data_IF_356483471950
#
_entry.id   IF_356483471950
#
_cell.length_a   1.000
_cell.length_b   1.000
_cell.length_c   1.000
_cell.angle_alpha   90.00
_cell.angle_beta   90.00
_cell.angle_gamma   90.00
#
_symmetry.space_group_name_H-M   'P 1'
#
loop_
_entity.id
_entity.type
_entity.pdbx_description
1 polymer ?
#
# COMPACT_ATOMS: atom_id res chain seq x y z
N UNK A 1 -2.70 14.72 1.60
CA UNK A 1 -1.66 15.11 2.06
C UNK A 1 -1.45 13.90 3.03
N UNK A 2 -2.38 12.89 2.99
CA UNK A 2 -2.40 11.95 4.11
C UNK A 2 -0.55 11.51 4.14
N UNK A 3 -0.21 10.88 2.35
CA UNK A 3 1.28 10.50 2.83
C UNK A 3 2.06 11.22 3.46
N UNK A 4 2.51 12.32 3.42
CA UNK A 4 3.14 13.44 3.46
C UNK A 4 3.07 13.80 5.31
N UNK A 5 1.58 13.68 5.99
CA UNK A 5 1.41 13.42 7.26
C UNK A 5 2.14 12.30 7.54
N UNK A 6 1.59 11.47 7.59
CA UNK A 6 1.63 10.02 7.78
C UNK A 6 3.88 10.11 8.18
N UNK A 7 4.15 10.61 6.57
CA UNK A 7 5.75 10.50 7.05
C UNK A 7 5.94 11.49 8.03
N UNK A 8 5.87 12.87 7.98
CA UNK A 8 6.19 13.65 9.29
C UNK A 8 5.77 12.98 10.77
N UNK A 9 4.64 12.09 10.86
CA UNK A 9 4.68 11.65 12.17
C UNK A 9 5.37 10.28 12.00
N UNK A 10 6.30 9.83 11.28
CA UNK A 10 7.39 8.92 11.45
C UNK A 10 6.61 7.50 11.39
N UNK A 11 5.29 7.51 10.67
CA UNK A 11 4.56 6.27 10.41
C UNK A 11 5.14 5.85 9.10
N UNK A 12 5.11 4.38 8.94
CA UNK A 12 5.32 3.58 7.67
C UNK A 12 4.11 3.18 7.02
N UNK A 13 4.02 3.68 5.99
CA UNK A 13 2.71 3.20 4.62
C UNK A 13 3.28 2.54 3.70
N UNK A 14 2.72 1.33 3.35
CA UNK A 14 3.10 0.45 2.50
C UNK A 14 1.72 0.10 1.69
N UNK A 15 1.86 -0.38 0.52
CA UNK A 15 0.76 -0.65 -0.92
C UNK A 15 0.51 -1.63 -0.38
N UNK A 16 -0.63 -2.10 -0.88
CA UNK A 16 -0.97 -3.72 -1.41
C UNK A 16 -1.80 -3.53 -2.81
N UNK A 17 -1.18 -4.17 -3.53
CA UNK A 17 -1.42 -4.81 -5.16
C UNK A 17 -1.24 -3.75 -5.84
N UNK A 18 0.14 -4.58 -6.98
CA UNK A 18 0.82 -3.71 -8.21
C UNK A 18 -0.27 -3.81 -9.05
N UNK A 19 -1.59 -2.82 -9.19
CA UNK A 19 -2.37 -3.46 -10.29
C UNK A 19 -2.22 -1.52 -11.23
N UNK A 20 -2.65 -2.06 -12.37
CA UNK A 20 -2.34 -0.89 -13.07
C UNK A 20 -3.59 0.60 -13.22
N UNK A 21 -4.63 0.26 -12.48
CA UNK A 21 -5.19 1.85 -11.81
C UNK A 21 -4.54 2.21 -10.53
N UNK A 22 -4.01 1.61 -9.30
CA UNK A 22 -3.43 2.01 -8.09
C UNK A 22 -2.49 3.01 -8.88
N UNK A 23 -1.34 2.31 -9.87
CA UNK A 23 -0.29 2.83 -10.52
C UNK A 23 -0.66 4.59 -11.14
N UNK A 24 -1.75 4.31 -11.89
CA UNK A 24 -2.11 5.92 -12.83
C UNK A 24 -2.46 6.51 -11.25
N UNK A 25 -2.89 6.11 -10.41
CA UNK A 25 -3.46 7.31 -9.26
C UNK A 25 -2.02 7.44 -8.64
N UNK A 26 -0.61 6.44 -8.15
CA UNK A 26 0.54 7.18 -7.50
C UNK A 26 1.33 7.82 -8.66
N UNK A 27 1.39 8.02 -9.80
CA UNK A 27 2.18 8.59 -10.77
C UNK A 27 1.37 9.75 -10.85
N UNK A 28 -0.21 9.97 -11.02
CA UNK A 28 -0.72 11.58 -11.23
C UNK A 28 -0.17 11.97 -9.53
N UNK A 29 -0.38 11.49 -8.71
CA UNK A 29 -0.32 12.35 -6.97
C UNK A 29 1.24 12.42 -6.90
N UNK A 30 1.87 12.23 -7.40
CA UNK A 30 3.71 12.11 -7.76
C UNK A 30 4.28 10.92 -6.73
N UNK A 31 3.65 10.35 -6.19
CA UNK A 31 3.81 9.47 -5.13
C UNK A 31 5.30 8.89 -5.35
N UNK A 32 6.40 8.48 -4.67
CA UNK A 32 7.49 8.03 -4.36
C UNK A 32 7.79 6.72 -3.60
N UNK A 33 9.16 6.12 -3.20
CA UNK A 33 9.20 5.00 -2.30
C UNK A 33 9.85 5.81 -0.82
N UNK A 34 9.66 7.50 -0.77
CA UNK A 34 9.79 7.74 0.39
C UNK A 34 8.62 8.03 1.56
N UNK A 35 7.75 8.25 0.01
CA UNK A 35 5.89 8.20 0.83
C UNK A 35 5.49 6.82 1.43
N UNK A 36 5.64 6.01 -0.16
CA UNK A 36 5.32 4.74 -0.42
C UNK A 36 5.94 3.33 -0.22
N UNK A 37 6.60 2.95 0.92
CA UNK A 37 7.65 2.33 1.22
C UNK A 37 8.25 1.01 0.19
N UNK A 38 7.28 0.51 -0.07
CA UNK A 38 7.11 -0.79 -1.08
C UNK A 38 5.65 -1.07 -1.29
N UNK A 39 5.16 -1.92 -2.48
CA UNK A 39 4.09 -2.49 -2.60
C UNK A 39 3.71 -4.26 -2.44
N UNK A 40 3.19 -4.32 -2.10
CA UNK A 40 3.18 -6.15 -1.93
C UNK A 40 2.23 -6.46 -3.51
N UNK A 41 2.19 -7.53 -3.71
CA UNK A 41 1.12 -8.32 -4.76
C UNK A 41 1.30 -9.42 -5.05
N UNK A 42 0.13 -10.63 -4.84
CA UNK A 42 0.49 -11.59 -4.84
C UNK A 42 0.78 -12.39 -6.29
N UNK A 43 1.17 -11.62 -6.70
CA UNK A 43 1.48 -12.25 -8.16
C UNK A 43 3.28 -12.59 -7.55
N UNK A 44 3.73 -13.86 -8.24
CA UNK A 44 5.44 -13.48 -8.32
C UNK A 44 5.63 -13.68 -9.04
N UNK A 45 5.40 -13.02 -10.66
CA UNK A 45 5.77 -12.61 -11.17
C UNK A 45 5.78 -11.21 -11.63
N UNK A 46 5.73 -10.04 -10.66
CA UNK A 46 5.91 -8.92 -10.36
C UNK A 46 6.58 -8.78 -9.10
N UNK A 47 6.89 -9.42 -8.22
CA UNK A 47 7.70 -9.25 -6.84
C UNK A 47 9.22 -9.86 -7.44
N UNK A 48 9.79 -8.70 -6.64
CA UNK A 48 11.18 -7.93 -7.20
C UNK A 48 11.40 -7.19 -8.44
N UNK A 49 10.27 -6.58 -8.81
CA UNK A 49 10.18 -5.59 -9.77
C UNK A 49 9.75 -3.77 -8.97
N UNK A 50 9.66 -2.94 -9.97
CA UNK A 50 9.14 -1.43 -9.75
C UNK A 50 7.86 -1.79 -10.38
N UNK A 51 7.22 -0.47 -9.93
CA UNK A 51 5.97 0.22 -9.81
C UNK A 51 6.67 1.20 -11.52
N UNK A 52 6.04 1.47 -12.56
CA UNK A 52 5.94 1.93 -13.20
C UNK A 52 6.11 3.57 -13.01
N UNK A 53 7.15 4.22 -13.33
CA UNK A 53 7.29 5.51 -13.19
C UNK A 53 7.42 6.01 -11.71
N UNK A 54 7.12 5.49 -11.05
CA UNK A 54 6.95 5.91 -9.30
C UNK A 54 8.49 5.23 -8.71
N UNK A 55 8.75 3.67 -9.49
CA UNK A 55 9.56 3.12 -9.22
C UNK A 55 9.79 2.41 -7.57
N UNK A 56 8.60 2.57 -6.89
CA UNK A 56 8.08 1.52 -5.92
C UNK A 56 8.41 0.60 -5.79
N UNK A 57 9.16 -0.36 -5.34
CA UNK A 57 9.44 -1.85 -5.05
C UNK A 57 8.83 -3.01 -4.98
N UNK A 58 8.25 -3.94 -5.95
CA UNK A 58 7.60 -4.89 -5.47
C UNK A 58 7.29 -6.11 -4.70
N UNK A 59 6.86 -6.50 -3.77
CA UNK A 59 7.60 -7.44 -2.76
C UNK A 59 6.53 -8.20 -2.47
N UNK A 60 6.51 -9.36 -1.81
CA UNK A 60 5.79 -10.42 -1.78
C UNK A 60 4.97 -9.95 -0.34
N UNK A 61 3.57 -10.64 -0.41
CA UNK A 61 2.87 -9.91 1.31
C UNK A 61 3.01 -10.45 2.38
N UNK A 62 3.85 -11.31 2.37
CA UNK A 62 4.77 -12.12 4.25
C UNK A 62 5.24 -10.84 4.19
N UNK A 63 5.71 -9.97 3.82
CA UNK A 63 6.65 -8.98 4.55
C UNK A 63 5.86 -7.86 5.23
N UNK A 64 4.17 -7.96 4.84
CA UNK A 64 3.62 -7.62 5.47
C UNK A 64 3.92 -7.56 7.29
N UNK A 65 3.64 -8.84 7.20
CA UNK A 65 3.41 -9.29 8.90
C UNK A 65 4.84 -8.90 9.14
N UNK A 66 5.81 -9.13 9.04
CA UNK A 66 7.56 -9.04 9.37
C UNK A 66 7.75 -7.79 9.56
N UNK A 67 7.33 -6.97 8.54
CA UNK A 67 7.64 -5.27 8.80
C UNK A 67 6.67 -4.30 9.53
N UNK A 68 5.45 -5.42 10.26
CA UNK A 68 4.50 -4.59 10.88
C UNK A 68 4.22 -3.23 10.57
N UNK A 69 3.78 -2.79 9.67
CA UNK A 69 3.58 -1.01 9.32
C UNK A 69 2.58 -0.41 9.50
N UNK A 70 1.97 0.84 9.88
CA UNK A 70 1.02 1.28 10.66
C UNK A 70 -0.36 1.13 9.35
N UNK A 71 0.40 1.54 8.61
CA UNK A 71 -0.90 2.22 7.36
C UNK A 71 -0.84 0.43 6.10
N UNK A 72 -1.70 0.21 5.50
CA UNK A 72 -1.71 -0.74 4.58
C UNK A 72 -2.79 0.34 3.28
N UNK A 73 -2.40 0.85 2.19
CA UNK A 73 -2.86 1.90 1.53
C UNK A 73 -3.34 0.37 -0.12
N UNK A 74 -4.51 0.05 -0.08
CA UNK A 74 -5.30 -0.77 -0.71
C UNK A 74 -5.49 -0.55 -1.89
N UNK A 75 -4.19 -0.50 -2.87
CA UNK A 75 -4.26 -0.10 -4.65
C UNK A 75 -5.72 -0.83 -5.11
N UNK A 76 -5.94 -1.91 -5.21
CA UNK A 76 -7.21 -2.37 -6.10
C UNK A 76 -8.18 -1.99 -5.18
N UNK A 77 -8.76 -0.98 -5.18
CA UNK A 77 -9.87 -0.79 -4.12
C UNK A 77 -11.03 -1.30 -4.46
N UNK A 78 -11.15 -2.12 -5.64
CA UNK A 78 -12.54 -3.08 -5.60
C UNK A 78 -12.43 -4.52 -5.41
N UNK A 79 -11.00 -5.15 -4.30
CA UNK A 79 -10.77 -5.71 -3.74
C UNK A 79 -10.82 -5.95 -2.29
N UNK A 80 -11.51 -4.35 -2.23
CA UNK A 80 -11.18 -4.21 -0.31
C UNK A 80 -11.37 -5.07 0.76
N UNK A 81 -12.61 -5.28 0.56
CA UNK A 81 -13.37 -6.59 1.26
C UNK A 81 -12.52 -7.84 1.85
N UNK A 82 -11.91 -8.49 0.56
CA UNK A 82 -11.27 -9.33 0.34
C UNK A 82 -9.74 -9.52 0.76
N UNK A 83 -8.71 -8.14 0.25
CA UNK A 83 -7.48 -7.88 1.09
C UNK A 83 -7.72 -7.85 2.76
N UNK A 84 -9.00 -6.90 2.96
CA UNK A 84 -8.92 -6.14 4.18
C UNK A 84 -9.30 -7.94 5.85
N UNK A 85 -9.89 -8.70 4.75
CA UNK A 85 -10.46 -9.97 5.17
C UNK A 85 -8.84 -10.92 5.37
N UNK A 86 -8.60 -10.90 4.15
CA UNK A 86 -7.35 -12.13 4.17
C UNK A 86 -6.06 -11.31 5.40
N UNK A 87 -5.74 -10.52 5.76
CA UNK A 87 -4.70 -9.20 6.10
C UNK A 87 -5.31 -8.44 7.28
N UNK A 88 -6.38 -9.96 7.59
CA UNK A 88 -6.95 -9.06 9.37
C UNK A 88 -6.02 -8.97 10.18
N UNK A 89 -4.99 -9.69 10.43
CA UNK A 89 -4.10 -9.92 11.33
C UNK A 89 -3.47 -8.83 11.64
N UNK A 90 -3.32 -7.82 10.31
CA UNK A 90 -2.70 -6.35 10.43
C UNK A 90 -3.31 -5.47 11.98
N UNK A 91 -4.41 -5.82 12.12
CA UNK A 91 -5.09 -4.84 13.07
C UNK A 91 -3.94 -5.18 14.59
N UNK A 92 -3.93 -6.44 14.47
CA UNK A 92 -3.47 -7.08 15.86
C UNK A 92 -2.15 -5.83 16.71
N UNK A 93 -1.77 -5.79 15.63
CA UNK A 93 -0.82 -4.06 15.72
C UNK A 93 -0.91 -2.99 15.75
N UNK A 94 -2.28 -2.79 15.50
CA UNK A 94 -2.96 -1.41 15.28
C UNK A 94 -2.56 -0.84 13.90
N UNK A 95 -2.05 -1.21 12.83
CA UNK A 95 -2.38 -0.82 11.52
C UNK A 95 -3.90 -0.81 11.19
N UNK A 96 -3.95 -0.16 10.23
CA UNK A 96 -5.40 0.79 9.23
C UNK A 96 -5.24 0.46 8.05
N UNK A 97 -6.12 -0.24 7.07
CA UNK A 97 -6.17 -0.22 6.03
C UNK A 97 -7.09 1.57 5.54
N UNK A 98 -6.47 1.50 4.29
CA UNK A 98 -6.11 3.08 3.77
C UNK A 98 -6.84 3.00 1.92
N UNK A 99 -7.77 3.48 2.02
CA UNK A 99 -8.46 3.38 0.34
C UNK A 99 -8.24 5.12 0.29
N UNK A 100 -8.02 5.23 -0.92
CA UNK A 100 -7.85 7.12 -2.02
C UNK A 100 -8.88 7.01 -2.34
N UNK A 101 -9.75 5.63 -3.06
CA UNK A 101 -10.75 6.21 -4.22
C UNK A 101 -12.37 5.51 -3.44
N UNK A 102 -13.47 6.11 -3.29
CA UNK A 102 -13.60 7.42 -4.33
C UNK A 102 -13.07 8.80 -3.35
N UNK A 103 -13.20 8.66 -2.12
CA UNK A 103 -12.36 9.49 -0.83
C UNK A 103 -11.57 8.49 0.26
N UNK A 104 -10.64 9.40 0.35
CA UNK A 104 -9.51 9.06 1.54
C UNK A 104 -10.81 8.76 3.00
N UNK A 105 -10.54 7.17 3.17
CA UNK A 105 -11.16 6.50 3.99
C UNK A 105 -9.87 5.22 4.49
N UNK A 106 -10.36 4.91 5.91
CA UNK A 106 -9.50 4.33 7.33
C UNK A 106 -10.39 3.27 7.24
N UNK A 107 -10.23 1.97 7.49
CA UNK A 107 -10.47 0.58 8.09
C UNK A 107 -9.70 -0.16 8.92
#
# INVERSE_FOLDING_TARGET
RFLLQAKADGKIVVGYGAAAKGNTLLNYAGVKPDLLAWVADASPHKQGKYLPGSRIPVVSPERIEIEKPDYVLVLPWNLLYEITQQFAVVRSWGARFVVAIPELSFR
#
